data_IF_402620752056
#
_entry.id   IF_402620752056
#
_cell.length_a   1.000
_cell.length_b   1.000
_cell.length_c   1.000
_cell.angle_alpha   90.00
_cell.angle_beta   90.00
_cell.angle_gamma   90.00
#
_symmetry.space_group_name_H-M   'P 1'
#
loop_
_entity.id
_entity.type
_entity.pdbx_description
1 polymer ?
#
# COMPACT_ATOMS: atom_id res chain seq x y z
N UNK A 1 -1.58 -9.11 -10.37
CA UNK A 1 -3.10 -9.12 -9.14
C UNK A 1 -2.71 -10.00 -8.00
N UNK A 2 -2.07 -11.08 -7.95
CA UNK A 2 -1.22 -11.65 -6.33
C UNK A 2 -0.57 -10.96 -5.72
N UNK A 3 -0.06 -10.17 -5.99
CA UNK A 3 1.24 -9.04 -5.60
C UNK A 3 0.90 -8.30 -4.65
N UNK A 4 -0.55 -7.77 -5.08
CA UNK A 4 -1.55 -6.89 -4.49
C UNK A 4 -1.54 -7.14 -3.15
N UNK A 5 -1.56 -6.25 -2.07
CA UNK A 5 -2.15 -7.02 -0.92
C UNK A 5 -3.51 -6.60 -1.00
N UNK A 6 -4.55 -7.52 -0.10
CA UNK A 6 -5.83 -7.92 -0.04
C UNK A 6 -7.18 -6.27 0.35
N UNK A 7 -7.93 -5.87 -0.25
CA UNK A 7 -8.13 -4.57 0.43
C UNK A 7 -8.91 -5.32 2.01
N UNK A 8 -9.33 -3.92 2.33
CA UNK A 8 -10.16 -3.72 3.54
C UNK A 8 -11.18 -4.52 3.19
N UNK A 9 -11.49 -5.59 4.78
CA UNK A 9 -12.79 -5.94 4.48
C UNK A 9 -14.51 -4.96 4.25
N UNK A 10 -13.64 -3.58 5.09
CA UNK A 10 -14.66 -3.03 4.74
C UNK A 10 -15.04 -2.07 3.35
N UNK A 11 -14.27 -2.35 2.54
CA UNK A 11 -14.59 -1.83 1.27
C UNK A 11 -15.10 -3.02 0.26
N UNK A 12 -15.62 -4.43 1.06
CA UNK A 12 -15.55 -5.58 -0.08
C UNK A 12 -17.24 -6.08 0.42
N UNK A 13 -17.77 -6.89 -0.46
CA UNK A 13 -18.74 -7.41 0.07
C UNK A 13 -18.78 -9.02 -0.86
N UNK A 14 -19.27 -10.01 -0.04
CA UNK A 14 -19.80 -11.31 -0.58
C UNK A 14 -18.21 -11.64 -0.22
N UNK A 15 -17.04 -11.51 0.53
CA UNK A 15 -15.88 -12.19 1.12
C UNK A 15 -14.90 -11.40 -0.24
N UNK A 16 -15.04 -10.78 -0.72
CA UNK A 16 -13.86 -10.26 -1.77
C UNK A 16 -14.02 -9.42 -2.73
N UNK A 17 -15.47 -9.25 -3.31
CA UNK A 17 -15.84 -8.20 -4.02
C UNK A 17 -15.69 -6.57 -3.93
N UNK A 18 -14.77 -5.89 -4.35
CA UNK A 18 -14.49 -4.46 -4.06
C UNK A 18 -16.21 -4.05 -4.19
N UNK A 19 -16.30 -2.94 -3.58
CA UNK A 19 -17.62 -1.93 -4.39
C UNK A 19 -17.18 -0.44 -3.72
N UNK A 20 -18.16 0.10 -4.75
CA UNK A 20 -17.97 1.81 -4.65
C UNK A 20 -19.10 2.26 -4.09
N UNK A 21 -19.22 3.29 -3.68
CA UNK A 21 -20.58 3.98 -3.09
C UNK A 21 -21.85 4.08 -4.34
N UNK A 22 -21.26 4.47 -5.80
CA UNK A 22 -22.53 3.87 -6.48
C UNK A 22 -22.82 2.48 -6.80
N UNK A 23 -21.86 1.59 -6.36
CA UNK A 23 -22.42 0.18 -6.48
C UNK A 23 -23.62 -0.39 -5.42
N UNK A 24 -22.92 0.52 -3.58
CA UNK A 24 -23.40 0.26 -2.74
C UNK A 24 -25.24 0.74 -2.96
N UNK A 25 -25.18 1.71 -3.43
CA UNK A 25 -26.32 2.77 -3.61
C UNK A 25 -26.96 1.81 -4.54
N UNK A 26 -27.21 1.13 -5.74
CA UNK A 26 -27.55 0.14 -6.94
C UNK A 26 -27.37 -1.12 -5.99
N UNK A 27 -26.70 -1.73 -5.00
CA UNK A 27 -26.99 -2.86 -4.44
C UNK A 27 -28.30 -2.81 -3.34
N UNK A 28 -28.58 -1.40 -2.76
CA UNK A 28 -29.50 -1.11 -1.91
C UNK A 28 -30.79 -1.00 -2.45
N UNK A 29 -30.84 -0.96 -3.81
CA UNK A 29 -31.75 -0.43 -4.69
C UNK A 29 -32.63 -1.67 -5.64
N UNK A 30 -31.44 -2.82 -4.99
CA UNK A 30 -31.72 -4.00 -6.30
C UNK A 30 -33.04 -4.45 -6.46
N UNK A 31 -34.18 -4.16 -5.77
CA UNK A 31 -35.30 -4.79 -5.75
C UNK A 31 -36.40 -3.58 -6.38
N UNK A 32 -35.94 -2.57 -6.09
CA UNK A 32 -36.65 -1.14 -6.53
C UNK A 32 -36.35 -0.35 -8.21
N UNK A 33 -35.80 -1.07 -8.37
CA UNK A 33 -35.43 -0.54 -9.91
C UNK A 33 -34.48 -1.63 -10.93
N UNK A 34 -34.76 -1.89 -11.87
CA UNK A 34 -34.43 -3.17 -12.78
C UNK A 34 -33.38 -2.69 -13.24
N UNK A 35 -32.79 -1.23 -13.24
CA UNK A 35 -31.46 -0.46 -13.63
C UNK A 35 -30.65 -1.23 -12.93
N UNK A 36 -31.31 -0.69 -11.27
CA UNK A 36 -30.20 -1.30 -10.02
C UNK A 36 -30.27 -2.89 -9.72
N UNK A 37 -30.93 -3.75 -10.19
CA UNK A 37 -31.05 -5.09 -10.62
C UNK A 37 -30.02 -5.55 -11.33
N UNK A 38 -30.06 -5.07 -12.92
CA UNK A 38 -29.10 -5.05 -13.76
C UNK A 38 -27.42 -5.01 -13.22
N UNK A 39 -27.60 -3.56 -12.67
CA UNK A 39 -25.79 -3.59 -12.11
C UNK A 39 -25.36 -4.23 -11.43
N UNK A 40 -26.09 -5.00 -10.53
CA UNK A 40 -25.95 -5.77 -9.44
C UNK A 40 -25.54 -7.00 -9.95
N UNK A 41 -26.44 -7.25 -10.21
CA UNK A 41 -26.30 -8.79 -11.52
C UNK A 41 -24.97 -9.15 -12.14
N UNK A 42 -24.38 -7.99 -12.71
CA UNK A 42 -23.39 -7.75 -13.67
C UNK A 42 -21.91 -7.90 -12.94
N UNK A 43 -22.41 -7.34 -11.80
CA UNK A 43 -20.96 -7.14 -10.48
C UNK A 43 -20.99 -8.44 -9.83
N UNK A 44 -22.22 -9.15 -9.15
CA UNK A 44 -22.22 -10.58 -9.02
C UNK A 44 -21.92 -12.03 -9.65
N UNK A 45 -22.16 -11.55 -10.91
CA UNK A 45 -22.04 -12.89 -11.82
C UNK A 45 -20.06 -12.31 -12.62
N UNK A 46 -20.05 -11.36 -12.38
CA UNK A 46 -18.19 -10.79 -12.54
C UNK A 46 -17.68 -11.51 -11.83
N UNK A 47 -18.16 -11.46 -10.58
CA UNK A 47 -17.31 -11.75 -9.14
C UNK A 47 -16.99 -13.69 -9.50
N UNK A 48 -18.75 -13.82 -9.56
CA UNK A 48 -18.22 -15.68 -9.61
C UNK A 48 -17.86 -15.75 -10.74
N UNK A 49 -17.55 -15.42 -11.67
CA UNK A 49 -16.99 -15.58 -12.99
C UNK A 49 -14.97 -15.68 -12.40
N UNK A 50 -14.81 -14.78 -11.45
CA UNK A 50 -13.22 -14.25 -11.36
C UNK A 50 -13.05 -15.37 -10.69
N UNK A 51 -13.87 -15.47 -9.52
CA UNK A 51 -13.82 -16.88 -8.15
C UNK A 51 -13.65 -18.40 -9.11
N UNK A 52 -14.25 -18.49 -10.00
CA UNK A 52 -14.37 -19.85 -10.80
C UNK A 52 -13.16 -19.52 -11.61
N UNK A 53 -12.71 -18.88 -12.69
CA UNK A 53 -11.19 -18.44 -13.10
C UNK A 53 -10.41 -18.38 -12.42
N UNK A 54 -10.44 -19.17 -10.74
CA UNK A 54 -8.92 -19.68 -9.76
C UNK A 54 -8.44 -18.47 -9.10
N UNK A 55 -9.50 -17.15 -9.32
CA UNK A 55 -8.82 -15.73 -8.52
C UNK A 55 -9.74 -16.36 -6.97
N UNK A 56 -8.78 -15.80 -5.89
CA UNK A 56 -9.52 -15.84 -4.28
C UNK A 56 -10.20 -14.92 -4.00
N UNK A 57 -9.84 -13.84 -4.82
CA UNK A 57 -11.33 -12.71 -4.59
C UNK A 57 -11.49 -12.21 -6.03
N UNK A 58 -12.16 -11.24 -5.83
CA UNK A 58 -12.83 -10.27 -7.40
C UNK A 58 -11.41 -9.52 -7.93
N UNK A 59 -11.54 -9.67 -9.27
CA UNK A 59 -10.08 -9.13 -9.68
C UNK A 59 -10.51 -7.46 -10.08
N UNK A 60 -11.97 -7.19 -9.76
CA UNK A 60 -12.47 -5.44 -9.82
C UNK A 60 -11.61 -4.79 -8.95
N UNK A 61 -10.66 -4.02 -9.19
CA UNK A 61 -9.47 -3.01 -8.43
C UNK A 61 -10.49 -1.70 -8.22
N UNK A 62 -10.46 -1.07 -6.75
CA UNK A 62 -11.34 0.12 -7.02
C UNK A 62 -10.08 1.14 -5.89
N UNK A 63 -10.38 1.97 -5.47
CA UNK A 63 -9.61 3.32 -4.83
C UNK A 63 -8.19 3.18 -5.00
N UNK A 64 -7.72 3.36 -3.88
CA UNK A 64 -6.14 2.55 -3.75
C UNK A 64 -5.97 1.96 -4.62
N UNK A 65 -6.43 0.38 -4.41
CA UNK A 65 -6.15 -0.78 -4.78
C UNK A 65 -5.63 -0.64 -6.23
N UNK A 66 -6.56 0.32 -7.17
CA UNK A 66 -6.82 0.40 -8.65
C UNK A 66 -5.33 1.06 -8.68
N UNK A 67 -5.09 2.38 -7.61
CA UNK A 67 -3.74 3.16 -8.13
C UNK A 67 -2.49 2.56 -8.29
N UNK A 68 -3.08 1.34 -6.58
CA UNK A 68 -1.42 0.76 -6.73
C UNK A 68 -1.28 -0.40 -7.84
N UNK A 69 -2.51 -0.86 -8.30
CA UNK A 69 -2.37 -1.82 -9.47
C UNK A 69 -2.46 -1.27 -10.78
N UNK A 70 -2.41 -0.07 -10.84
CA UNK A 70 -2.17 0.49 -11.90
C UNK A 70 -0.54 0.82 -11.90
N UNK A 71 0.10 1.61 -11.25
CA UNK A 71 1.03 1.97 -10.73
C UNK A 71 2.18 1.00 -11.16
N UNK A 72 1.91 -0.58 -10.09
CA UNK A 72 2.61 -1.43 -10.24
C UNK A 72 2.13 -2.35 -12.15
N UNK A 73 0.98 -2.26 -12.46
CA UNK A 73 1.58 -2.36 -14.01
C UNK A 73 2.44 -1.98 -14.56
N UNK A 74 2.57 -0.36 -14.71
CA UNK A 74 3.40 0.21 -15.23
C UNK A 74 4.88 -0.06 -14.69
N UNK A 75 5.05 -0.38 -13.60
CA UNK A 75 6.74 -1.25 -13.30
C UNK A 75 6.77 -2.36 -14.14
N UNK A 76 5.88 -3.06 -14.01
CA UNK A 76 6.06 -4.41 -14.75
C UNK A 76 6.05 -4.26 -16.27
N UNK A 77 5.44 -3.31 -17.16
CA UNK A 77 5.51 -2.86 -18.33
C UNK A 77 6.83 -2.12 -18.46
N UNK A 78 7.59 -1.48 -17.87
CA UNK A 78 8.22 -0.92 -18.06
C UNK A 78 10.09 -1.66 -17.70
N UNK A 79 9.69 -3.35 -17.12
CA UNK A 79 10.64 -4.02 -16.91
C UNK A 79 11.70 -3.83 -15.50
N UNK A 80 11.09 -2.83 -14.32
CA UNK A 80 11.59 -2.10 -13.52
C UNK A 80 11.37 -2.94 -12.65
N UNK A 81 12.69 -3.95 -11.71
CA UNK A 81 12.91 -4.58 -11.40
C UNK A 81 12.28 -4.47 -9.65
N UNK A 82 11.93 -5.34 -8.85
CA UNK A 82 11.00 -5.03 -7.75
C UNK A 82 11.33 -6.04 -6.79
N UNK A 83 11.58 -5.76 -5.80
CA UNK A 83 11.67 -6.50 -4.33
C UNK A 83 10.73 -7.05 -3.35
N UNK A 84 10.14 -8.05 -3.59
CA UNK A 84 9.01 -8.15 -2.10
C UNK A 84 10.46 -9.04 -0.57
N UNK A 85 9.90 -8.71 0.51
CA UNK A 85 10.07 -9.93 1.18
C UNK A 85 11.71 -8.91 1.51
N UNK A 86 12.15 -7.53 1.52
CA UNK A 86 13.33 -7.30 1.35
C UNK A 86 13.59 -5.80 2.20
N UNK A 87 13.78 -6.26 3.33
CA UNK A 87 13.71 -4.90 4.44
C UNK A 87 14.89 -4.39 4.23
N UNK A 88 14.56 -2.92 4.33
CA UNK A 88 15.49 -1.86 4.14
C UNK A 88 15.92 -1.62 5.86
N UNK A 89 17.85 -2.01 6.17
CA UNK A 89 18.10 -1.83 7.36
C UNK A 89 19.03 -0.30 7.01
N UNK A 90 19.18 0.09 6.55
CA UNK A 90 20.07 1.31 6.79
C UNK A 90 20.66 2.31 5.48
N UNK A 91 20.62 3.16 4.96
CA UNK A 91 21.41 3.94 3.73
C UNK A 91 22.57 4.03 4.10
N UNK A 92 24.15 3.86 2.83
CA UNK A 92 25.07 4.07 3.29
C UNK A 92 25.31 5.25 2.52
N UNK A 93 26.24 5.83 3.01
CA UNK A 93 27.01 7.22 2.90
C UNK A 93 28.28 7.23 2.52
N UNK A 94 29.25 7.82 1.55
CA UNK A 94 30.03 7.69 1.58
C UNK A 94 30.51 9.09 2.71
N UNK A 95 32.36 9.08 2.42
CA UNK A 95 32.84 9.59 3.49
C UNK A 95 32.24 11.23 4.06
N UNK A 96 31.99 11.94 2.89
CA UNK A 96 31.57 13.27 2.64
C UNK A 96 29.79 13.40 2.90
N UNK A 97 29.46 12.48 3.55
CA UNK A 97 27.90 12.63 4.02
C UNK A 97 26.89 12.17 3.00
N UNK A 98 26.75 12.14 1.64
CA UNK A 98 26.60 11.63 0.09
C UNK A 98 25.80 10.46 0.45
N UNK A 99 24.10 10.21 0.07
CA UNK A 99 24.01 9.19 0.17
C UNK A 99 23.98 8.03 -1.32
N UNK A 100 25.15 6.62 -1.09
CA UNK A 100 25.39 6.23 -2.21
C UNK A 100 24.72 4.89 -2.49
N UNK A 101 23.76 4.48 -1.45
CA UNK A 101 23.30 3.25 -2.03
C UNK A 101 22.03 3.01 -0.48
N UNK A 102 21.42 1.70 -0.46
CA UNK A 102 20.59 1.15 0.72
C UNK A 102 20.79 0.34 0.82
N UNK A 103 21.08 -0.69 2.44
CA UNK A 103 21.29 -1.78 2.82
C UNK A 103 20.04 -2.51 2.88
N UNK A 104 20.07 -3.65 2.39
CA UNK A 104 18.47 -4.11 2.53
C UNK A 104 18.49 -6.06 2.53
N UNK A 105 18.03 -6.81 3.35
CA UNK A 105 18.15 -7.92 4.01
C UNK A 105 17.37 -8.52 2.95
N UNK A 106 17.98 -9.81 1.95
CA UNK A 106 17.01 -10.72 1.55
C UNK A 106 17.61 -11.92 1.36
N UNK A 107 16.93 -13.01 1.34
CA UNK A 107 17.02 -14.07 1.57
C UNK A 107 18.16 -14.71 2.69
N UNK A 108 17.96 -14.13 3.75
CA UNK A 108 18.49 -14.06 5.30
C UNK A 108 19.85 -13.21 5.09
N UNK A 109 19.85 -13.08 3.86
CA UNK A 109 21.60 -12.27 3.76
C UNK A 109 21.76 -10.54 3.46
N UNK A 110 22.68 -10.03 4.43
CA UNK A 110 22.86 -8.40 3.86
C UNK A 110 23.39 -7.50 2.23
N UNK A 111 22.97 -7.20 1.47
CA UNK A 111 23.35 -6.62 0.41
C UNK A 111 23.32 -5.29 0.43
N UNK A 112 24.12 -5.13 -0.17
CA UNK A 112 24.59 -3.17 -0.45
C UNK A 112 24.02 -2.70 -1.88
N UNK A 113 23.01 -2.27 -2.12
CA UNK A 113 22.52 -1.89 -3.57
C UNK A 113 22.80 -0.67 -3.72
N UNK A 114 24.09 -0.16 -4.62
CA UNK A 114 24.62 1.20 -5.20
C UNK A 114 23.37 2.06 -5.99
N UNK A 115 23.72 3.07 -5.22
CA UNK A 115 22.44 3.74 -5.73
C UNK A 115 23.39 5.46 -6.73
N UNK A 116 23.43 5.31 -8.13
CA UNK A 116 23.85 6.27 -8.82
C UNK A 116 23.30 7.89 -8.84
N UNK A 117 22.18 7.97 -8.34
CA UNK A 117 21.94 9.12 -8.08
C UNK A 117 21.03 9.71 -6.91
N UNK A 118 20.90 8.56 -6.14
CA UNK A 118 19.88 8.77 -4.98
C UNK A 118 19.03 7.91 -4.68
N UNK A 119 18.71 7.65 -3.34
CA UNK A 119 17.82 6.74 -2.81
C UNK A 119 16.44 8.06 -2.24
N UNK A 120 15.31 7.45 -2.66
CA UNK A 120 14.04 7.46 -2.66
C UNK A 120 13.33 6.49 -1.91
N UNK A 121 13.48 7.37 -0.31
CA UNK A 121 12.39 6.54 0.68
C UNK A 121 10.89 7.04 0.78
N UNK A 122 9.72 5.77 1.10
CA UNK A 122 8.71 6.07 0.17
C UNK A 122 8.01 5.20 1.27
N UNK A 123 8.36 4.72 2.34
CA UNK A 123 7.88 3.95 3.67
C UNK A 123 6.66 3.88 3.99
N UNK A 124 5.95 5.14 4.13
CA UNK A 124 5.40 5.81 4.58
C UNK A 124 5.55 6.55 5.91
N UNK A 125 4.67 6.24 6.78
CA UNK A 125 4.46 7.28 8.15
C UNK A 125 4.96 6.58 9.40
N UNK A 126 4.43 7.55 10.50
CA UNK A 126 4.53 6.91 11.65
C UNK A 126 3.76 6.46 12.71
N UNK A 127 1.85 6.51 12.21
CA UNK A 127 1.22 6.65 12.87
C UNK A 127 0.71 4.88 14.14
N UNK A 128 1.79 4.51 13.99
CA UNK A 128 1.87 3.03 14.82
C UNK A 128 3.21 3.34 15.18
N UNK A 129 3.81 3.71 15.94
CA UNK A 129 5.00 4.39 16.39
C UNK A 129 4.27 5.49 17.56
N UNK A 130 4.10 4.89 18.80
CA UNK A 130 3.64 5.62 19.76
C UNK A 130 4.08 6.26 20.35
N UNK A 131 5.59 6.51 20.36
CA UNK A 131 6.57 7.00 20.72
C UNK A 131 6.88 8.42 19.53
N UNK A 132 7.01 8.19 18.47
CA UNK A 132 6.78 9.44 17.62
C UNK A 132 5.27 10.07 17.66
N UNK A 133 4.43 9.49 17.88
CA UNK A 133 3.29 10.15 17.73
C UNK A 133 2.85 11.11 18.97
N UNK A 134 3.66 10.68 20.31
CA UNK A 134 3.88 11.50 21.32
C UNK A 134 4.21 13.06 21.39
N UNK A 135 5.32 12.54 20.53
CA UNK A 135 6.48 13.35 20.10
C UNK A 135 6.04 14.29 18.74
N UNK A 136 5.65 14.23 17.96
CA UNK A 136 4.89 15.00 16.61
C UNK A 136 3.54 15.33 16.56
N UNK A 137 2.67 14.75 17.52
CA UNK A 137 1.17 15.04 16.71
C UNK A 137 0.60 15.71 17.82
N UNK A 138 -0.25 16.44 17.22
CA UNK A 138 -0.93 17.24 18.76
C UNK A 138 -1.90 16.69 19.62
N UNK A 139 -1.61 17.01 21.37
CA UNK A 139 -2.57 16.18 22.04
C UNK A 139 -4.09 16.50 22.16
N UNK A 140 -4.66 15.70 22.09
CA UNK A 140 -5.22 14.51 22.56
C UNK A 140 -4.84 13.61 21.41
N UNK A 141 -3.82 12.52 21.29
CA UNK A 141 -3.45 11.83 20.13
C UNK A 141 -4.30 10.47 20.64
N UNK A 142 -5.68 9.93 20.11
CA UNK A 142 -6.29 8.28 19.94
C UNK A 142 -4.89 7.43 19.40
N UNK A 143 -5.16 6.24 19.69
CA UNK A 143 -4.47 5.48 19.52
C UNK A 143 -4.70 4.73 17.92
N UNK A 144 -5.32 5.26 17.37
CA UNK A 144 -6.54 5.26 15.70
C UNK A 144 -5.64 5.40 14.71
N UNK A 145 -5.64 4.24 13.77
CA UNK A 145 -5.12 5.39 12.43
C UNK A 145 -5.30 3.80 11.21
N UNK A 146 -6.12 4.55 9.96
CA UNK A 146 -6.58 3.93 8.87
C UNK A 146 -5.56 3.32 8.11
N UNK A 147 -4.35 3.73 8.39
CA UNK A 147 -2.81 3.40 7.81
C UNK A 147 -2.71 2.17 8.47
N UNK A 148 -1.73 1.15 7.05
CA UNK A 148 -1.60 -0.12 7.66
C UNK A 148 -0.31 -0.14 8.79
N UNK A 149 -0.77 -1.20 9.26
CA UNK A 149 0.42 -1.12 11.36
C UNK A 149 1.50 -1.23 10.95
N UNK A 150 2.02 -1.15 9.90
CA UNK A 150 3.82 -1.60 9.62
C UNK A 150 4.19 0.09 9.19
N UNK A 151 3.20 0.94 9.32
CA UNK A 151 3.78 2.44 9.38
C UNK A 151 4.62 2.79 10.53
N UNK A 152 5.66 2.66 11.04
CA UNK A 152 6.21 2.83 12.19
C UNK A 152 7.27 3.47 12.38
N UNK A 153 7.62 4.74 11.03
CA UNK A 153 8.54 5.40 10.69
C UNK A 153 9.99 4.84 10.59
N UNK A 154 10.26 3.64 10.13
CA UNK A 154 11.25 3.69 9.85
C UNK A 154 11.99 4.16 8.55
N UNK A 155 11.77 4.52 8.13
CA UNK A 155 12.33 5.65 6.77
C UNK A 155 12.59 6.72 7.28
N UNK A 156 12.18 7.38 8.22
CA UNK A 156 11.94 8.54 8.58
C UNK A 156 13.26 8.35 9.45
N UNK A 157 13.40 7.18 10.43
CA UNK A 157 14.31 6.82 10.95
C UNK A 157 16.22 7.02 10.28
N UNK A 158 15.73 5.80 9.26
CA UNK A 158 17.17 5.89 8.16
C UNK A 158 17.20 7.25 7.72
N UNK A 159 15.75 8.17 6.86
CA UNK A 159 16.01 9.67 6.38
C UNK A 159 17.38 9.73 7.42
N UNK A 160 16.83 10.51 8.92
CA UNK A 160 17.31 11.07 10.10
C UNK A 160 18.94 10.56 10.54
N UNK A 161 19.24 8.73 10.69
CA UNK A 161 20.49 8.61 10.16
C UNK A 161 21.30 9.15 9.28
N UNK A 162 20.59 9.50 8.23
CA UNK A 162 21.62 9.93 6.62
C UNK A 162 21.63 11.54 7.11
N UNK A 163 21.33 12.28 8.39
CA UNK A 163 21.45 13.52 8.38
C UNK A 163 20.33 14.71 7.87
N UNK A 164 18.98 13.74 7.89
CA UNK A 164 17.90 14.23 7.52
C UNK A 164 17.01 15.03 8.90
N UNK A 165 16.14 16.05 8.47
CA UNK A 165 15.45 16.72 9.53
C UNK A 165 14.01 16.38 9.35
N UNK A 166 13.15 16.43 10.38
CA UNK A 166 11.79 15.89 10.22
C UNK A 166 11.30 17.87 10.10
N UNK A 167 10.72 18.42 9.03
CA UNK A 167 10.31 19.65 9.15
C UNK A 167 8.97 19.73 10.51
N UNK A 168 9.20 21.10 10.80
CA UNK A 168 8.13 21.70 12.19
C UNK A 168 6.77 21.84 11.46
N UNK A 169 5.87 21.23 11.26
CA UNK A 169 4.57 22.13 10.69
C UNK A 169 3.89 23.16 11.35
#
# INVERSE_FOLDING_TARGET
FRTLRDPLPEFCVLGGMMVNMTDVKHLLAVTRSFASWKHGMKLVLRYFADRLGGHHRGTRLLLGNALAGRLFHGLLKEKIPFWLETPALGLEQDAGGAVTGVRVKRDGREIVLQARRGVVVATGGFPWNARMRAEHYPAPTGPYSMSPQGNVGEGIAMARQAGGVLGTG
#
